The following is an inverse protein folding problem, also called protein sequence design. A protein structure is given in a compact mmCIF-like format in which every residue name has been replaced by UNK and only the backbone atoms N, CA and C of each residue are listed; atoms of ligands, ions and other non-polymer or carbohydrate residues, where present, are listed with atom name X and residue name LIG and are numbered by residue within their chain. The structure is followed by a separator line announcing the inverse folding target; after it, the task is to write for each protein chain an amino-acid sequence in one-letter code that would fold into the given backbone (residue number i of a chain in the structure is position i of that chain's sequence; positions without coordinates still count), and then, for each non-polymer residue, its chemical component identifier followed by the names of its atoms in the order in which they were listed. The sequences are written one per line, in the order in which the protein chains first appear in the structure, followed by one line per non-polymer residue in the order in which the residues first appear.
data_IF_712973795830
#
_entry.id   IF_712973795830
#
_cell.length_a   1.000
_cell.length_b   1.000
_cell.length_c   1.000
_cell.angle_alpha   90.00
_cell.angle_beta   90.00
_cell.angle_gamma   90.00
#
_symmetry.space_group_name_H-M   'P 1'
#
loop_
_entity.id
_entity.type
_entity.pdbx_description
1 polymer ?
#
# COMPACT_ATOMS: atom_id res chain seq x y z
N UNK A 1 -0.56 24.45 18.93
CA UNK A 1 -0.14 24.58 20.48
C UNK A 1 1.19 23.49 20.32
N UNK A 2 2.08 24.01 20.86
CA UNK A 2 3.24 22.16 20.60
C UNK A 2 3.40 21.93 21.83
N UNK A 3 3.15 20.69 22.62
CA UNK A 3 3.42 20.31 23.90
C UNK A 3 4.41 19.21 24.07
N UNK A 4 5.59 19.91 25.06
CA UNK A 4 6.50 18.40 25.50
C UNK A 4 6.49 18.08 26.99
N UNK A 5 5.57 16.99 26.95
CA UNK A 5 5.30 16.40 27.89
C UNK A 5 5.71 14.42 27.89
N UNK A 6 6.63 14.16 29.06
CA UNK A 6 7.21 12.82 29.24
C UNK A 6 6.08 11.70 28.97
N UNK A 7 6.50 10.90 28.58
CA UNK A 7 5.55 9.42 28.44
C UNK A 7 5.33 9.31 30.50
N UNK A 8 3.84 8.74 30.58
CA UNK A 8 3.27 8.83 32.02
C UNK A 8 3.03 9.69 32.97
N UNK A 9 3.29 11.22 31.96
CA UNK A 9 3.22 12.06 32.81
C UNK A 9 1.54 13.17 32.29
N UNK A 10 0.62 12.01 32.21
CA UNK A 10 -0.66 12.27 31.90
C UNK A 10 -1.08 13.34 30.50
N UNK A 11 0.14 13.33 29.40
CA UNK A 11 0.08 13.58 28.52
C UNK A 11 -1.05 13.26 27.10
N UNK A 12 -1.64 11.73 27.43
CA UNK A 12 -2.87 11.92 27.11
C UNK A 12 -4.18 11.90 27.19
N UNK A 13 -4.16 12.37 28.68
CA UNK A 13 -5.36 12.76 29.44
C UNK A 13 -5.45 14.25 29.00
N UNK A 14 -4.24 15.11 29.16
CA UNK A 14 -3.90 16.59 29.06
C UNK A 14 -4.43 16.44 27.07
N UNK A 15 -4.32 15.74 26.06
CA UNK A 15 -4.85 16.25 24.78
C UNK A 15 -6.19 15.90 24.87
N UNK A 16 -6.51 14.80 25.34
CA UNK A 16 -8.29 14.61 25.31
C UNK A 16 -8.77 15.58 25.86
N UNK A 17 -8.59 16.20 26.88
CA UNK A 17 -9.30 17.05 27.94
C UNK A 17 -9.58 18.12 26.67
N UNK A 18 -8.75 18.97 26.29
CA UNK A 18 -8.15 19.81 25.26
C UNK A 18 -9.08 19.16 23.71
N UNK A 19 -8.81 18.00 23.38
CA UNK A 19 -10.32 17.50 22.79
C UNK A 19 -11.38 17.64 22.87
N UNK A 20 -11.76 17.29 23.99
CA UNK A 20 -13.87 17.08 24.67
C UNK A 20 -13.57 18.45 24.55
N UNK A 21 -12.59 19.49 25.37
CA UNK A 21 -13.42 21.28 24.96
C UNK A 21 -13.89 21.38 23.84
N UNK A 22 -12.99 21.10 22.70
CA UNK A 22 -13.47 21.61 21.12
C UNK A 22 -14.56 20.76 20.48
N UNK A 23 -15.00 19.67 21.34
CA UNK A 23 -16.18 18.85 21.04
C UNK A 23 -17.01 19.48 21.21
N UNK A 24 -17.16 20.25 22.75
CA UNK A 24 -18.03 20.93 23.48
C UNK A 24 -18.13 21.98 23.15
N UNK A 25 -17.36 22.69 22.70
CA UNK A 25 -17.69 24.14 22.16
C UNK A 25 -18.20 24.47 21.18
N UNK A 26 -18.50 23.03 20.31
CA UNK A 26 -19.07 22.65 18.70
C UNK A 26 -18.38 22.68 18.16
N UNK A 27 -16.49 23.34 18.17
CA UNK A 27 -15.87 22.75 16.80
C UNK A 27 -15.35 21.42 16.25
N UNK A 28 -15.33 21.40 15.46
CA UNK A 28 -14.82 20.54 14.04
C UNK A 28 -13.47 20.13 14.41
N UNK A 29 -13.03 18.74 15.01
CA UNK A 29 -11.55 18.40 15.55
C UNK A 29 -11.51 17.27 15.17
N UNK A 30 -10.35 16.45 15.01
CA UNK A 30 -9.99 15.21 15.00
C UNK A 30 -9.07 15.01 15.86
N UNK A 31 -9.02 13.23 16.86
CA UNK A 31 -8.24 12.80 17.41
C UNK A 31 -7.65 11.34 16.76
N UNK A 32 -6.65 11.28 16.77
CA UNK A 32 -6.01 10.59 16.66
C UNK A 32 -5.35 9.19 17.41
N UNK A 33 -6.43 8.05 18.13
CA UNK A 33 -5.77 7.18 19.17
C UNK A 33 -5.30 5.48 18.92
N UNK A 34 -4.09 5.45 18.36
CA UNK A 34 -3.42 4.43 18.31
C UNK A 34 -3.26 3.07 19.35
N UNK A 35 -3.98 3.71 20.81
CA UNK A 35 -4.07 2.09 21.50
C UNK A 35 -5.61 1.99 21.51
N UNK A 36 -6.16 1.98 20.73
CA UNK A 36 -7.56 1.30 21.00
C UNK A 36 -8.21 2.07 22.09
N UNK A 37 -8.81 3.01 22.43
CA UNK A 37 -9.20 3.62 24.02
C UNK A 37 -10.80 4.51 22.93
N UNK A 38 -10.99 3.81 21.70
CA UNK A 38 -12.04 4.66 20.88
C UNK A 38 -13.20 5.04 21.35
N UNK A 39 -13.79 3.69 22.32
CA UNK A 39 -15.34 3.54 22.92
C UNK A 39 -15.10 4.47 24.02
N UNK A 40 -14.11 4.66 24.56
CA UNK A 40 -13.75 5.46 26.03
C UNK A 40 -14.27 6.77 25.55
N UNK A 41 -13.51 7.08 24.12
CA UNK A 41 -13.75 8.73 23.68
C UNK A 41 -14.81 8.81 22.97
N UNK A 42 -15.50 7.79 22.57
CA UNK A 42 -17.22 8.06 21.95
C UNK A 42 -18.12 8.21 23.42
N UNK A 43 -17.64 7.57 24.34
CA UNK A 43 -18.56 8.21 25.18
C UNK A 43 -18.69 9.45 25.79
N UNK A 44 -17.83 10.28 25.40
CA UNK A 44 -17.12 11.44 26.60
C UNK A 44 -18.51 12.43 25.55
N UNK A 45 -17.96 12.13 24.21
CA UNK A 45 -19.12 12.87 23.34
C UNK A 45 -20.48 13.22 23.36
N UNK A 46 -20.98 14.48 23.65
CA UNK A 46 -22.64 14.69 24.46
C UNK A 46 -23.26 13.85 23.24
N UNK A 47 -24.18 13.69 23.89
CA UNK A 47 -25.65 13.14 23.09
C UNK A 47 -26.09 14.00 21.48
N UNK A 48 -26.22 15.09 22.00
CA UNK A 48 -26.27 16.00 20.64
C UNK A 48 -25.25 16.03 19.31
N UNK A 49 -24.42 15.78 19.65
CA UNK A 49 -22.66 15.75 18.73
C UNK A 49 -22.74 14.55 17.82
N UNK A 50 -23.63 13.23 18.96
CA UNK A 50 -23.39 11.97 17.88
C UNK A 50 -23.44 11.38 16.77
N UNK A 51 -24.64 12.46 15.98
CA UNK A 51 -24.69 12.12 14.55
C UNK A 51 -23.31 12.92 13.71
N UNK A 52 -22.73 13.95 13.85
CA UNK A 52 -21.70 14.56 13.59
C UNK A 52 -20.28 14.03 13.71
N UNK A 53 -20.22 12.68 14.30
CA UNK A 53 -19.20 11.72 14.27
C UNK A 53 -18.51 10.93 13.61
N UNK A 54 -17.09 10.78 13.12
CA UNK A 54 -17.26 9.67 12.22
C UNK A 54 -15.65 8.65 12.85
N UNK A 55 -16.11 7.56 13.09
CA UNK A 55 -15.40 6.89 13.87
C UNK A 55 -14.27 6.17 12.37
N UNK A 56 -12.98 6.51 11.79
CA UNK A 56 -12.39 5.95 11.08
C UNK A 56 -11.59 4.96 11.58
N UNK A 57 -11.80 3.47 11.39
CA UNK A 57 -10.91 2.55 11.88
C UNK A 57 -10.80 1.43 10.58
N UNK A 58 -9.47 1.60 10.12
CA UNK A 58 -9.20 1.12 9.15
C UNK A 58 -9.12 -1.16 9.02
N UNK A 59 -9.06 -0.99 10.86
CA UNK A 59 -9.39 -2.63 11.01
C UNK A 59 -10.52 -3.02 11.01
N UNK A 60 -12.00 -2.18 11.15
CA UNK A 60 -12.88 -2.82 11.50
C UNK A 60 -13.49 -2.81 10.12
N UNK A 61 -13.76 -4.79 9.68
CA UNK A 61 -13.94 -5.26 8.22
C UNK A 61 -15.68 -4.69 8.25
N UNK A 62 -16.74 -4.48 9.28
CA UNK A 62 -18.35 -4.62 9.12
C UNK A 62 -18.30 -3.32 8.66
N UNK A 63 -17.47 -2.45 9.00
CA UNK A 63 -18.16 -0.61 8.58
C UNK A 63 -16.89 -0.06 8.27
N UNK A 64 -15.93 -0.46 7.32
CA UNK A 64 -14.49 0.24 6.71
C UNK A 64 -15.00 1.66 5.99
N UNK A 65 -14.45 2.63 6.15
CA UNK A 65 -14.63 3.98 5.19
C UNK A 65 -13.65 3.70 4.46
N UNK A 66 -14.18 3.61 2.99
CA UNK A 66 -12.97 3.99 2.07
C UNK A 66 -12.62 5.31 1.68
N UNK A 67 -11.19 5.29 2.23
CA UNK A 67 -10.14 6.58 1.61
C UNK A 67 -9.38 6.28 0.52
N UNK A 68 -9.39 7.60 0.05
CA UNK A 68 -8.48 7.76 -1.58
C UNK A 68 -7.68 8.65 -1.34
N UNK A 69 -6.14 8.83 -1.04
CA UNK A 69 -5.49 10.17 -0.91
C UNK A 69 -5.42 10.76 -2.00
N UNK A 70 -5.97 10.24 -3.40
CA UNK A 70 -5.81 10.38 -4.66
C UNK A 70 -7.03 11.56 -5.22
N UNK A 71 -8.10 11.20 -4.39
CA UNK A 71 -9.45 12.04 -4.79
C UNK A 71 -9.04 13.34 -5.04
N UNK A 72 -10.04 13.66 -5.90
CA UNK A 72 -10.53 15.23 -5.44
C UNK A 72 -9.11 16.24 -5.23
N UNK A 73 -8.14 16.01 -5.55
CA UNK A 73 -6.51 16.82 -5.48
C UNK A 73 -6.66 17.82 -7.27
N UNK A 74 -6.38 18.92 -6.75
CA UNK A 74 -6.34 19.78 -7.60
C UNK A 74 -5.10 19.68 -8.50
N UNK A 75 -5.34 19.93 -9.62
CA UNK A 75 -4.18 19.59 -10.68
C UNK A 75 -2.87 20.38 -10.11
N UNK A 76 -2.66 21.69 -9.95
CA UNK A 76 -1.36 22.62 -9.27
C UNK A 76 -1.14 22.25 -7.87
N UNK A 77 -2.27 21.10 -7.09
CA UNK A 77 -1.31 20.40 -5.93
C UNK A 77 -0.66 18.83 -6.12
N UNK A 78 -0.94 18.60 -7.42
CA UNK A 78 -0.99 17.08 -7.66
C UNK A 78 0.76 16.31 -7.75
N UNK A 79 1.58 17.54 -7.81
CA UNK A 79 3.19 17.34 -7.68
C UNK A 79 3.54 17.04 -6.10
N UNK A 80 2.82 17.96 -5.51
CA UNK A 80 3.19 17.87 -3.96
C UNK A 80 2.06 16.67 -3.12
N UNK A 81 1.60 16.24 -3.45
CA UNK A 81 0.89 14.91 -3.39
C UNK A 81 1.29 13.92 -4.11
N UNK A 82 2.21 14.01 -5.19
CA UNK A 82 2.52 12.53 -5.59
C UNK A 82 4.04 12.38 -4.45
N UNK A 83 4.42 13.40 -4.57
CA UNK A 83 5.98 13.39 -3.46
C UNK A 83 5.39 13.34 -1.67
N UNK A 84 4.22 13.71 -1.29
CA UNK A 84 4.12 13.25 -0.29
C UNK A 84 3.60 11.56 -0.22
N UNK A 85 2.94 11.49 -1.07
CA UNK A 85 2.81 9.74 -0.90
C UNK A 85 3.59 9.28 -1.33
N UNK A 86 5.17 9.04 -1.78
CA UNK A 86 6.32 8.98 -1.73
C UNK A 86 7.21 8.78 -0.33
N UNK A 87 7.49 10.25 0.01
CA UNK A 87 7.24 10.09 2.00
C UNK A 87 6.73 9.46 2.81
N UNK A 88 5.47 9.10 2.82
CA UNK A 88 4.88 8.28 3.42
C UNK A 88 5.63 6.71 3.42
N UNK A 89 6.04 6.36 2.23
CA UNK A 89 6.03 5.05 1.76
C UNK A 89 7.27 5.15 2.11
N UNK A 90 8.04 5.73 2.31
CA UNK A 90 10.00 6.24 2.47
C UNK A 90 9.56 6.16 3.88
N UNK A 91 8.69 6.30 4.86
CA UNK A 91 8.63 6.53 6.20
C UNK A 91 8.52 4.98 6.58
N UNK A 92 7.91 4.50 6.27
CA UNK A 92 7.54 2.91 6.37
C UNK A 92 8.51 2.00 6.17
N UNK A 93 9.16 2.00 4.73
CA UNK A 93 10.05 0.89 4.27
C UNK A 93 11.34 1.50 4.07
N UNK A 94 12.00 2.40 4.76
CA UNK A 94 13.32 3.03 4.39
C UNK A 94 14.28 2.06 4.29
N UNK A 95 14.26 1.26 5.04
CA UNK A 95 15.56 -0.18 5.16
C UNK A 95 15.39 -0.77 4.03
N UNK A 96 14.64 -0.76 2.96
CA UNK A 96 14.34 -1.63 1.62
C UNK A 96 14.01 -0.37 0.40
N UNK A 97 14.90 0.85 0.22
CA UNK A 97 14.22 1.94 -0.37
C UNK A 97 15.42 1.95 -1.09
N UNK A 98 15.05 2.27 -2.33
CA UNK A 98 16.18 2.81 -3.15
C UNK A 98 15.86 3.51 -4.64
N UNK A 99 16.60 4.45 -5.42
CA UNK A 99 16.09 5.40 -6.30
C UNK A 99 15.52 5.10 -7.51
N UNK A 100 15.55 3.92 -7.66
CA UNK A 100 14.54 3.04 -8.48
C UNK A 100 13.21 2.74 -8.41
N UNK A 101 12.90 2.72 -6.70
CA UNK A 101 11.48 2.60 -6.76
C UNK A 101 10.81 3.68 -6.10
N UNK A 102 11.79 5.03 -5.70
CA UNK A 102 11.18 6.71 -5.57
C UNK A 102 10.96 7.07 -6.83
N UNK A 103 11.44 6.73 -7.75
CA UNK A 103 11.41 6.95 -9.00
C UNK A 103 9.71 7.06 -10.15
N UNK A 104 9.69 5.21 -9.71
CA UNK A 104 8.64 4.58 -10.17
C UNK A 104 7.03 4.67 -8.87
N UNK A 105 7.27 5.42 -7.94
CA UNK A 105 6.37 5.57 -6.57
C UNK A 105 6.29 6.62 -7.34
N UNK A 106 6.79 8.29 -7.80
CA UNK A 106 6.60 9.36 -7.83
C UNK A 106 5.80 8.73 -9.03
N UNK A 107 6.30 8.53 -10.10
CA UNK A 107 6.01 8.71 -11.75
C UNK A 107 4.34 8.19 -11.59
N UNK A 108 4.08 6.72 -10.71
CA UNK A 108 2.98 5.99 -10.23
C UNK A 108 2.06 7.12 -9.67
N UNK A 109 2.60 7.96 -8.74
CA UNK A 109 1.33 8.61 -8.15
C UNK A 109 0.76 9.47 -8.95
N UNK A 110 2.00 10.30 -9.66
CA UNK A 110 1.63 11.54 -9.98
C UNK A 110 1.00 10.99 -11.70
N UNK A 111 1.03 9.48 -12.10
CA UNK A 111 -0.04 9.51 -13.25
C UNK A 111 -1.27 8.98 -12.68
N UNK A 112 -1.79 8.77 -11.40
CA UNK A 112 -2.99 8.13 -11.02
C UNK A 112 -3.57 9.01 -10.83
N UNK A 113 -2.87 10.66 -10.47
CA UNK A 113 -3.59 11.62 -10.12
C UNK A 113 -4.00 12.93 -10.99
N UNK A 114 -3.82 12.08 -12.35
CA UNK A 114 -3.81 12.50 -13.71
C UNK A 114 -5.22 11.80 -13.81
N UNK A 115 -5.47 10.33 -13.63
CA UNK A 115 -6.67 9.28 -14.18
C UNK A 115 -7.34 9.84 -13.55
N UNK A 116 -8.71 9.61 -14.00
CA UNK A 116 -9.93 10.08 -13.50
C UNK A 116 -10.53 9.07 -11.95
N UNK A 117 -10.40 8.14 -12.38
CA UNK A 117 -10.79 6.80 -11.55
C UNK A 117 -9.04 6.21 -10.51
N UNK A 118 -8.19 7.13 -10.74
CA UNK A 118 -6.73 6.86 -10.23
C UNK A 118 -6.93 6.62 -8.61
N UNK A 119 -6.37 5.40 -8.01
CA UNK A 119 -6.41 4.93 -6.45
C UNK A 119 -4.86 4.56 -6.95
N UNK A 120 -4.48 4.14 -5.41
CA UNK A 120 -3.06 3.84 -4.98
C UNK A 120 -3.04 2.24 -5.44
N UNK A 121 -4.30 1.37 -5.58
CA UNK A 121 -4.17 -0.02 -5.96
C UNK A 121 -3.43 0.14 -7.52
N UNK A 122 -4.21 1.19 -8.39
CA UNK A 122 -3.02 0.96 -9.55
C UNK A 122 -1.44 1.17 -9.68
N UNK A 123 -1.10 1.51 -9.07
CA UNK A 123 0.55 1.19 -8.75
C UNK A 123 0.65 -0.28 -9.58
N UNK A 124 0.21 -1.55 -8.73
CA UNK A 124 0.42 -2.54 -8.92
C UNK A 124 0.16 -3.13 -10.69
N UNK A 125 -1.16 -2.18 -11.31
CA UNK A 125 -1.78 -2.46 -12.44
C UNK A 125 -1.08 -1.54 -13.49
N UNK A 126 -0.20 -0.71 -13.34
CA UNK A 126 0.69 0.54 -14.05
C UNK A 126 2.19 -0.64 -14.61
N UNK A 127 2.60 -1.50 -13.50
CA UNK A 127 3.44 -2.49 -13.85
C UNK A 127 3.12 -3.20 -14.57
N UNK A 128 2.12 -4.75 -13.99
CA UNK A 128 1.79 -5.89 -14.38
C UNK A 128 0.74 -5.67 -15.82
N UNK A 129 -0.25 -4.38 -16.28
CA UNK A 129 -1.14 -4.95 -16.90
C UNK A 129 -1.03 -3.26 -18.48
N UNK A 130 0.06 -3.83 -19.56
CA UNK A 130 0.24 -2.47 -20.42
C UNK A 130 -1.26 -2.31 -20.89
N UNK A 131 -2.16 -2.25 -21.08
CA UNK A 131 -3.19 -2.05 -21.05
C UNK A 131 -3.85 -1.11 -20.69
N UNK A 132 -3.38 -1.57 -18.66
CA UNK A 132 -4.08 -0.22 -17.91
C UNK A 132 -3.20 0.83 -17.87
N UNK A 133 -1.95 0.64 -18.52
CA UNK A 133 -0.70 1.72 -18.02
C UNK A 133 -0.84 2.54 -19.58
N UNK A 134 -1.66 1.73 -20.75
CA UNK A 134 -1.78 2.67 -21.39
C UNK A 134 -2.85 3.72 -21.17
N UNK A 135 -3.92 2.93 -20.76
CA UNK A 135 -4.98 3.93 -20.71
C UNK A 135 -4.80 4.74 -19.86
N UNK A 136 -4.01 4.52 -18.78
CA UNK A 136 -3.91 5.65 -17.79
C UNK A 136 -3.13 6.64 -18.24
N UNK A 137 -1.67 6.37 -19.04
CA UNK A 137 -1.21 7.40 -20.03
C UNK A 137 -1.42 8.45 -20.75
N UNK A 138 -2.90 7.77 -21.75
CA UNK A 138 -3.72 8.71 -22.58
C UNK A 138 -3.86 10.10 -21.48
N UNK A 139 -4.14 9.79 -20.32
CA UNK A 139 -4.53 11.22 -19.47
C UNK A 139 -3.28 11.57 -18.71
N UNK A 140 -2.49 11.69 -18.83
CA UNK A 140 -0.89 11.93 -17.73
C UNK A 140 -0.43 13.32 -18.97
N UNK A 141 -0.36 13.97 -18.34
CA UNK A 141 -0.42 15.57 -19.08
C UNK A 141 1.37 15.80 -19.11
N UNK A 142 1.76 15.78 -18.09
CA UNK A 142 3.29 15.74 -17.56
C UNK A 142 3.95 14.96 -18.88
N UNK A 143 4.92 15.44 -19.75
CA UNK A 143 6.00 14.70 -20.28
C UNK A 143 6.77 14.36 -19.63
N UNK A 144 7.49 14.17 -18.65
CA UNK A 144 8.31 13.42 -17.97
C UNK A 144 8.10 12.64 -17.50
N UNK A 145 6.92 12.26 -16.87
CA UNK A 145 6.30 11.18 -16.39
C UNK A 145 5.87 9.92 -17.58
N UNK A 146 5.53 10.75 -18.26
CA UNK A 146 5.09 9.98 -19.47
C UNK A 146 6.81 8.98 -20.09
N UNK A 147 7.75 10.02 -20.28
CA UNK A 147 8.65 9.47 -20.46
C UNK A 147 9.44 8.45 -20.05
N UNK A 148 9.39 9.00 -18.73
CA UNK A 148 9.45 7.41 -17.76
C UNK A 148 8.80 6.58 -17.92
N UNK A 149 7.42 6.05 -17.95
CA UNK A 149 6.98 4.79 -18.74
C UNK A 149 6.84 4.33 -19.51
N UNK A 150 7.36 5.10 -20.45
CA UNK A 150 7.63 4.73 -21.98
C UNK A 150 8.89 4.24 -22.57
N UNK A 151 10.32 4.99 -21.57
CA UNK A 151 11.08 4.59 -22.24
C UNK A 151 12.02 4.44 -20.63
N UNK A 152 12.15 4.46 -19.54
CA UNK A 152 12.71 4.73 -18.39
C UNK A 152 12.69 3.43 -17.94
N UNK A 153 11.27 2.68 -17.38
CA UNK A 153 11.07 1.31 -17.11
C UNK A 153 11.39 0.19 -17.78
N UNK A 154 11.21 0.67 -19.08
CA UNK A 154 11.27 -0.95 -20.20
C UNK A 154 13.29 -0.79 -19.92
N UNK A 155 13.72 -0.03 -19.37
CA UNK A 155 15.38 0.35 -19.81
C UNK A 155 15.49 -0.54 -18.25
N UNK A 156 15.23 0.12 -17.17
CA UNK A 156 15.27 -0.34 -15.65
C UNK A 156 15.13 -1.98 -15.42
N UNK A 157 13.99 -2.45 -16.35
CA UNK A 157 14.09 -3.58 -16.01
C UNK A 157 14.90 -4.62 -17.09
N UNK A 158 15.87 -5.29 -16.95
CA UNK A 158 16.71 -6.05 -17.77
C UNK A 158 15.50 -7.12 -18.33
N UNK A 159 15.50 -7.19 -19.63
CA UNK A 159 14.68 -8.27 -20.61
C UNK A 159 15.22 -9.89 -19.52
N UNK A 160 14.32 -10.39 -18.36
CA UNK A 160 15.20 -11.78 -17.78
C UNK A 160 15.62 -12.36 -19.31
N UNK A 161 16.77 -12.49 -19.85
CA UNK A 161 17.30 -13.02 -20.15
C UNK A 161 17.09 -14.84 -20.05
N UNK A 162 16.85 -15.44 -20.88
CA UNK A 162 16.22 -16.72 -20.05
C UNK A 162 17.12 -18.13 -20.24
N UNK A 163 18.27 -17.27 -19.44
CA UNK A 163 20.07 -17.69 -18.97
C UNK A 163 19.86 -19.08 -18.08
N UNK A 164 18.78 -18.76 -17.09
CA UNK A 164 18.77 -19.50 -16.24
C UNK A 164 17.62 -21.24 -16.41
N UNK A 165 17.60 -21.22 -18.05
CA UNK A 165 17.19 -22.80 -18.11
C UNK A 165 17.89 -23.78 -18.63
N UNK A 166 19.52 -22.68 -18.52
CA UNK A 166 20.76 -24.03 -18.95
C UNK A 166 21.18 -24.02 -17.88
N UNK A 167 20.65 -23.61 -16.39
CA UNK A 167 21.11 -24.59 -15.27
C UNK A 167 20.31 -26.21 -14.82
N UNK A 168 19.60 -26.38 -15.58
CA UNK A 168 18.70 -27.62 -14.93
C UNK A 168 19.29 -28.89 -16.50
N UNK A 169 20.30 -29.04 -16.58
CA UNK A 169 20.92 -29.81 -17.55
C UNK A 169 21.97 -30.06 -17.48
N UNK A 170 22.62 -30.26 -16.08
CA UNK A 170 24.06 -30.65 -15.77
C UNK A 170 24.11 -31.15 -14.53
N UNK A 171 22.86 -32.32 -14.45
CA UNK A 171 23.27 -33.10 -13.00
C UNK A 171 23.00 -34.57 -13.46
N UNK A 172 23.69 -34.94 -14.31
CA UNK A 172 23.45 -36.14 -14.69
C UNK A 172 25.36 -36.97 -14.79
N UNK A 173 26.05 -37.16 -14.32
CA UNK A 173 26.76 -38.44 -14.05
C UNK A 173 27.61 -38.10 -12.71
N UNK A 174 27.64 -38.45 -11.49
CA UNK A 174 28.55 -39.68 -11.17
C UNK A 174 28.00 -40.25 -10.02
N UNK A 175 28.75 -41.52 -9.57
CA UNK A 175 27.95 -42.82 -9.13
C UNK A 175 28.99 -43.31 -7.99
N UNK A 176 28.71 -43.43 -6.98
CA UNK A 176 29.49 -43.86 -5.93
C UNK A 176 29.00 -43.48 -4.53
N UNK A 177 28.54 -44.83 -3.93
CA UNK A 177 27.39 -45.18 -3.09
C UNK A 177 28.04 -45.17 -1.64
N UNK A 178 27.37 -45.68 -0.21
CA UNK A 178 25.96 -45.49 0.06
C UNK A 178 25.78 -45.20 1.13
N UNK A 179 24.63 -45.07 1.86
CA UNK A 179 24.07 -45.28 3.50
C UNK A 179 22.67 -44.75 3.07
N UNK A 180 21.90 -45.25 2.83
CA UNK A 180 20.34 -45.92 4.00
C UNK A 180 19.80 -45.31 4.55
N UNK A 181 18.73 -45.21 4.65
CA UNK A 181 17.87 -45.72 5.10
C UNK A 181 16.01 -44.46 5.13
N UNK A 182 14.62 -45.25 4.59
CA UNK A 182 13.65 -46.15 4.46
C UNK A 182 12.71 -45.53 3.73
N UNK A 183 11.51 -45.66 2.87
CA UNK A 183 10.62 -46.71 2.93
C UNK A 183 9.29 -45.93 3.54
N UNK A 184 8.41 -45.83 2.20
CA UNK A 184 7.63 -46.46 2.11
C UNK A 184 6.68 -45.89 0.78
N UNK A 185 6.85 -46.73 -0.76
CA UNK A 185 6.15 -46.75 -1.59
C UNK A 185 5.26 -48.05 -1.08
N UNK A 186 3.75 -47.52 -1.58
CA UNK A 186 2.87 -48.31 -1.82
C UNK A 186 2.79 -48.02 -3.60
N UNK A 187 2.69 -48.66 -3.92
CA UNK A 187 2.74 -48.42 -5.34
C UNK A 187 1.17 -48.29 -6.03
N UNK A 188 0.99 -47.71 -7.48
CA UNK A 188 -0.24 -48.39 -8.64
C UNK A 188 -1.47 -49.05 -7.91
N UNK A 189 -1.98 -47.66 -8.75
CA UNK A 189 -3.32 -47.85 -9.82
C UNK A 189 -3.38 -46.63 -10.62
N UNK A 190 -3.46 -46.92 -12.10
CA UNK A 190 -4.17 -45.94 -12.67
C UNK A 190 -5.69 -45.99 -12.50
N UNK A 191 -5.78 -44.55 -12.74
CA UNK A 191 -7.53 -44.10 -13.59
C UNK A 191 -7.84 -42.83 -13.46
N UNK A 192 -8.03 -42.14 -14.73
CA UNK A 192 -9.06 -41.21 -15.02
C UNK A 192 -9.14 -39.69 -14.45
N UNK A 193 -9.06 -39.09 -15.69
CA UNK A 193 -10.04 -37.69 -15.98
C UNK A 193 -10.83 -37.81 -15.23
N UNK A 194 -11.39 -36.21 -15.19
CA UNK A 194 -13.33 -35.88 -15.06
C UNK A 194 -12.99 -34.82 -14.14
N UNK A 195 -13.37 -33.34 -13.84
CA UNK A 195 -14.62 -32.61 -14.11
C UNK A 195 -15.61 -32.26 -13.23
N UNK A 196 -15.79 -31.39 -12.52
CA UNK A 196 -17.11 -30.81 -11.79
C UNK A 196 -16.72 -31.10 -10.19
N UNK A 197 -17.18 -30.00 -9.39
CA UNK A 197 -18.07 -28.96 -9.65
C UNK A 197 -17.34 -27.65 -9.21
#
# INVERSE_FOLDING_TARGET
MHAWIKTGQGKSSFLENLWLQDVKAGHGCAFIEPHGQADQLLSLIPKRRRKDVVLFDPTDQDFSIGFNPLSNIPISRRPYVASTIVDCFKSIWGNSWGPQLEMFLYAGAAALLDFPTGTLLGLKFLMTSKNYRARVLSFVRDPAVRDFWETDLPNTCPKRSSANARFQRSTRSDNSSPIRRYEILSDSHNQNCHLGI
#
